data_IF_165285971254
#
_entry.id   IF_165285971254
#
_cell.length_a   1.000
_cell.length_b   1.000
_cell.length_c   1.000
_cell.angle_alpha   90.00
_cell.angle_beta   90.00
_cell.angle_gamma   90.00
#
_symmetry.space_group_name_H-M   'P 1'
#
loop_
_entity.id
_entity.type
_entity.pdbx_description
1 polymer ?
#
# COMPACT_ATOMS: atom_id res chain seq x y z
N UNK A 1 2.03 14.97 -8.23
CA UNK A 1 1.42 13.59 -7.99
C UNK A 1 2.46 12.57 -8.57
N UNK A 2 3.87 11.77 -7.93
CA UNK A 2 4.62 11.34 -8.70
C UNK A 2 4.57 9.53 -8.89
N UNK A 3 3.95 9.32 -10.01
CA UNK A 3 4.31 7.94 -10.52
C UNK A 3 4.99 6.94 -10.27
N UNK A 4 6.40 7.66 -10.10
CA UNK A 4 7.61 7.33 -10.80
C UNK A 4 8.48 6.17 -9.70
N UNK A 5 7.50 5.31 -9.17
CA UNK A 5 8.46 3.72 -8.33
C UNK A 5 7.65 2.90 -9.33
N UNK A 6 7.94 2.53 -10.78
CA UNK A 6 7.63 1.19 -11.00
C UNK A 6 9.06 0.77 -10.83
N UNK A 7 8.78 0.06 -9.61
CA UNK A 7 9.82 -0.97 -9.41
C UNK A 7 9.12 -2.25 -9.13
N UNK A 8 9.54 -3.10 -10.48
CA UNK A 8 9.01 -4.11 -11.46
C UNK A 8 9.00 -5.54 -10.87
N UNK A 9 9.59 -5.05 -8.72
CA UNK A 9 9.41 -6.58 -8.17
C UNK A 9 8.42 -6.55 -7.27
N UNK A 10 7.35 -7.25 -7.95
CA UNK A 10 6.35 -8.55 -7.76
C UNK A 10 6.05 -8.15 -5.74
N UNK A 11 5.32 -6.88 -5.57
CA UNK A 11 4.89 -6.90 -4.29
C UNK A 11 3.21 -7.66 -4.56
N UNK A 12 3.14 -8.91 -3.91
CA UNK A 12 2.01 -9.13 -3.83
C UNK A 12 1.31 -9.10 -2.37
N UNK A 13 1.58 -8.06 -2.00
CA UNK A 13 1.55 -7.40 -0.55
C UNK A 13 1.22 -8.14 0.78
N UNK A 14 2.10 -9.54 0.62
CA UNK A 14 2.61 -10.54 1.29
C UNK A 14 3.65 -10.10 2.60
N UNK A 15 3.88 -8.93 2.06
CA UNK A 15 5.46 -8.35 2.50
C UNK A 15 5.31 -7.26 3.85
N UNK A 16 6.06 -7.26 4.89
CA UNK A 16 6.10 -6.44 6.10
C UNK A 16 5.95 -5.25 5.86
N UNK A 17 4.72 -4.79 6.45
CA UNK A 17 3.91 -3.61 6.38
C UNK A 17 3.78 -2.78 7.62
N UNK A 18 4.14 -1.74 7.69
CA UNK A 18 4.52 -1.00 8.72
C UNK A 18 2.97 0.06 8.61
N UNK A 19 2.23 0.14 9.65
CA UNK A 19 1.08 0.91 10.06
C UNK A 19 1.43 1.99 10.77
N UNK A 20 1.43 3.47 10.41
CA UNK A 20 1.90 4.74 10.45
C UNK A 20 0.64 5.39 11.05
N UNK A 21 0.21 5.51 12.32
CA UNK A 21 -0.27 7.21 12.93
C UNK A 21 -0.45 8.71 12.20
N UNK A 22 -1.34 9.07 11.66
CA UNK A 22 -1.61 10.13 10.74
C UNK A 22 -2.27 11.21 11.34
N UNK A 23 -2.83 12.47 11.38
CA UNK A 23 -3.26 13.44 12.28
C UNK A 23 -5.16 12.93 11.70
N UNK A 24 -5.03 12.16 10.48
CA UNK A 24 -6.43 11.70 9.45
C UNK A 24 -6.75 10.50 9.78
N UNK A 25 -6.16 9.86 10.21
CA UNK A 25 -6.14 7.94 10.97
C UNK A 25 -4.65 7.58 11.27
N UNK A 26 -4.99 6.08 10.00
CA UNK A 26 -4.06 5.61 9.74
C UNK A 26 -3.67 5.11 8.37
N UNK A 27 -2.13 4.98 8.27
CA UNK A 27 -1.53 4.79 6.50
C UNK A 27 -1.08 3.34 6.67
N UNK A 28 -1.29 2.55 5.40
CA UNK A 28 -0.23 0.92 5.74
C UNK A 28 0.45 1.24 4.46
N UNK A 29 2.16 1.24 4.59
CA UNK A 29 3.28 1.28 3.97
C UNK A 29 4.25 -0.10 3.74
N UNK A 30 4.15 -0.31 2.69
CA UNK A 30 5.00 -1.53 2.36
C UNK A 30 6.65 -1.16 2.61
N UNK A 31 7.27 -1.63 3.79
CA UNK A 31 8.55 -1.82 3.40
C UNK A 31 9.27 -1.92 2.66
N UNK A 32 8.81 -2.86 1.30
CA UNK A 32 9.65 -3.80 0.41
C UNK A 32 9.64 -2.88 -0.71
N UNK A 33 8.24 -2.01 -1.41
CA UNK A 33 8.49 -1.19 -2.15
C UNK A 33 8.52 0.06 -2.08
N UNK A 34 7.44 0.37 -1.10
CA UNK A 34 7.50 1.97 -0.40
C UNK A 34 6.09 2.16 -0.82
N UNK A 35 4.73 1.13 -1.52
CA UNK A 35 3.81 1.81 -1.71
C UNK A 35 2.89 1.96 -0.64
N UNK A 36 2.32 3.40 -0.21
CA UNK A 36 1.54 3.21 0.79
C UNK A 36 -0.36 3.31 0.37
N UNK A 37 -0.88 2.93 1.27
CA UNK A 37 -2.33 2.47 0.65
C UNK A 37 -2.97 4.01 1.18
N UNK A 38 -4.47 4.18 1.07
CA UNK A 38 -4.77 5.11 1.37
C UNK A 38 -5.11 5.32 3.02
N UNK A 39 -5.42 6.52 3.52
CA UNK A 39 -5.39 6.54 4.93
C UNK A 39 -6.85 5.95 5.34
N UNK A 40 -6.82 5.35 7.09
CA UNK A 40 -8.47 4.69 7.23
C UNK A 40 -8.29 5.11 8.58
N UNK A 41 -9.50 5.04 9.14
CA UNK A 41 -9.28 5.11 10.52
C UNK A 41 -8.69 4.12 11.21
N UNK A 42 -8.86 3.12 10.89
CA UNK A 42 -8.29 1.82 11.91
C UNK A 42 -7.20 1.15 11.09
N UNK A 43 -6.07 -0.13 11.51
CA UNK A 43 -5.22 -0.47 11.17
C UNK A 43 -5.15 -1.45 10.01
N UNK A 44 -6.65 -2.07 10.51
CA UNK A 44 -7.00 -3.48 9.72
C UNK A 44 -7.32 -2.92 8.39
N UNK A 45 -8.55 -1.83 8.35
CA UNK A 45 -8.77 -0.84 7.12
C UNK A 45 -7.67 -0.22 6.24
N UNK A 46 -6.26 -0.17 6.63
CA UNK A 46 -5.25 1.01 6.13
C UNK A 46 -4.68 -0.58 5.46
N UNK A 47 -4.61 -1.74 5.86
CA UNK A 47 -4.11 -2.70 5.67
C UNK A 47 -4.45 -3.73 4.14
N UNK A 48 -5.80 -3.63 4.50
CA UNK A 48 -6.68 -4.56 3.83
C UNK A 48 -6.85 -3.03 2.28
N UNK A 49 -7.04 -1.69 2.67
CA UNK A 49 -6.63 -1.23 1.41
C UNK A 49 -5.42 -1.15 0.55
N UNK A 50 -4.55 -0.91 1.41
CA UNK A 50 -3.07 -1.37 1.10
C UNK A 50 -3.00 -2.57 -0.12
N UNK A 51 -3.33 -3.48 0.49
CA UNK A 51 -3.75 -4.98 -0.38
C UNK A 51 -4.88 -4.56 -1.31
N UNK A 52 -5.66 -4.13 -1.44
CA UNK A 52 -6.60 -4.26 -2.26
C UNK A 52 -6.22 -3.50 -3.66
N UNK A 53 -5.25 -1.96 -3.66
CA UNK A 53 -4.77 -1.36 -4.60
C UNK A 53 -3.60 -1.78 -4.60
N UNK A 54 -3.19 -2.85 -4.16
CA UNK A 54 -1.91 -3.97 -4.81
C UNK A 54 -2.43 -4.49 -5.56
N UNK A 55 -3.54 -5.50 -4.98
CA UNK A 55 -4.39 -6.04 -6.68
C UNK A 55 -4.82 -5.35 -7.55
N UNK A 56 -5.25 -4.27 -7.35
CA UNK A 56 -5.63 -3.54 -8.67
C UNK A 56 -4.67 -3.13 -9.59
N UNK A 57 -3.19 -2.81 -9.00
CA UNK A 57 -2.46 -2.42 -9.74
C UNK A 57 -1.23 -3.73 -10.23
N UNK A 58 -1.66 -4.86 -10.04
CA UNK A 58 -0.91 -5.63 -10.70
C UNK A 58 -2.38 -6.44 -12.03
N UNK A 59 -3.34 -5.93 -11.96
CA UNK A 59 -4.20 -6.22 -12.86
C UNK A 59 -4.05 -5.34 -14.01
N UNK A 60 -3.75 -3.94 -13.98
CA UNK A 60 -3.58 -2.65 -14.83
C UNK A 60 -2.01 -2.58 -15.27
N UNK A 61 -1.57 -3.91 -15.03
CA UNK A 61 0.06 -3.83 -15.65
C UNK A 61 0.03 -4.87 -16.32
N UNK A 62 -1.08 -5.80 -16.66
CA UNK A 62 -0.68 -6.63 -17.64
C UNK A 62 -1.31 -6.76 -19.49
#
# INVERSE_FOLDING_TARGET
>A
MDRRKRGVWRCTHLSPVVVEPTPKGRVARCLRCGSSGPVRQNSERALAALRDEARRSSWEAG
#
